data_IF_663076569684
#
_entry.id   IF_663076569684
#
_cell.length_a   1.000
_cell.length_b   1.000
_cell.length_c   1.000
_cell.angle_alpha   90.00
_cell.angle_beta   90.00
_cell.angle_gamma   90.00
#
_symmetry.space_group_name_H-M   'P 1'
#
loop_
_entity.id
_entity.type
_entity.pdbx_description
1 polymer ?
#
# COMPACT_ATOMS: atom_id res chain seq x y z
N UNK A 1 16.59 4.79 16.85
CA UNK A 1 16.92 5.77 15.63
C UNK A 1 18.01 5.35 14.52
N UNK A 2 18.06 5.88 13.26
CA UNK A 2 19.09 5.79 12.35
C UNK A 2 19.37 6.91 11.88
N UNK A 3 20.94 7.02 12.45
CA UNK A 3 22.14 8.65 12.20
C UNK A 3 21.45 9.16 10.78
N UNK A 4 21.47 10.08 10.80
CA UNK A 4 21.23 11.24 9.45
C UNK A 4 22.80 10.87 8.81
N UNK A 5 23.12 11.12 7.42
CA UNK A 5 24.10 11.10 6.84
C UNK A 5 25.24 12.53 7.82
N UNK A 6 25.22 13.44 7.89
CA UNK A 6 25.58 14.27 8.33
C UNK A 6 26.76 13.75 9.53
N UNK A 7 25.89 13.24 10.65
CA UNK A 7 25.83 12.64 11.77
C UNK A 7 27.07 11.22 11.67
N UNK A 8 26.88 10.53 10.57
CA UNK A 8 27.53 9.47 10.43
C UNK A 8 29.11 10.13 9.53
N UNK A 9 29.09 10.92 9.01
CA UNK A 9 30.52 11.60 8.49
C UNK A 9 31.28 12.34 9.78
N UNK A 10 30.13 12.86 10.45
CA UNK A 10 30.97 13.63 11.75
C UNK A 10 31.83 12.81 12.49
N UNK A 11 31.00 11.33 12.62
CA UNK A 11 31.51 10.41 13.79
C UNK A 11 32.31 9.60 12.47
N UNK A 12 32.34 9.10 11.14
CA UNK A 12 33.48 8.78 11.32
C UNK A 12 35.02 9.42 10.95
N UNK A 13 34.48 10.86 11.36
CA UNK A 13 35.61 12.32 10.77
C UNK A 13 36.41 11.61 12.65
N UNK A 14 35.69 12.16 13.45
CA UNK A 14 36.13 11.75 14.59
C UNK A 14 36.68 10.62 14.94
N UNK A 15 36.39 9.52 14.65
CA UNK A 15 37.14 7.92 14.83
C UNK A 15 38.19 8.12 14.12
N UNK A 16 39.16 9.07 13.16
CA UNK A 16 40.09 9.01 12.56
C UNK A 16 41.10 10.29 12.73
N UNK A 17 40.31 10.81 13.63
CA UNK A 17 40.83 12.31 14.29
C UNK A 17 41.32 11.72 15.74
N UNK A 18 40.68 10.39 16.56
CA UNK A 18 41.05 10.14 17.91
C UNK A 18 41.93 8.63 17.90
N UNK A 19 43.00 8.49 16.74
CA UNK A 19 43.54 7.28 16.93
C UNK A 19 42.88 6.14 16.68
N UNK A 20 41.97 6.15 15.61
CA UNK A 20 41.00 4.93 15.51
C UNK A 20 40.14 4.45 16.52
N UNK A 21 40.04 5.11 17.90
CA UNK A 21 39.56 4.39 18.88
C UNK A 21 37.75 4.89 18.72
N UNK A 22 37.24 4.03 18.64
CA UNK A 22 36.02 3.52 18.98
C UNK A 22 35.13 4.09 19.77
N UNK A 23 35.88 4.26 20.98
CA UNK A 23 35.19 4.43 22.29
C UNK A 23 35.06 5.89 22.52
N UNK A 24 36.04 6.52 22.12
CA UNK A 24 36.32 8.00 22.72
C UNK A 24 35.92 8.64 21.96
N UNK A 25 35.67 8.01 20.41
CA UNK A 25 35.02 8.90 19.15
C UNK A 25 33.51 8.42 19.43
N UNK A 26 33.30 7.86 20.12
CA UNK A 26 31.71 8.04 20.12
C UNK A 26 31.39 8.96 21.83
N UNK A 27 32.14 8.94 22.45
CA UNK A 27 32.19 9.61 23.84
C UNK A 27 32.35 10.78 23.02
N UNK A 28 33.08 11.58 22.23
CA UNK A 28 33.32 13.02 21.51
C UNK A 28 32.07 13.19 20.80
N UNK A 29 31.27 12.56 19.91
CA UNK A 29 29.98 12.69 18.93
C UNK A 29 29.37 12.62 20.24
N UNK A 30 28.60 11.94 21.45
CA UNK A 30 27.54 11.86 22.20
C UNK A 30 27.73 13.71 23.03
N UNK A 31 28.66 13.94 23.29
CA UNK A 31 28.96 15.21 23.73
C UNK A 31 28.95 16.14 22.92
N UNK A 32 29.14 16.34 21.78
CA UNK A 32 29.05 17.33 20.86
C UNK A 32 27.22 17.22 20.41
N UNK A 33 26.90 16.22 20.19
CA UNK A 33 25.41 16.09 19.70
C UNK A 33 24.52 16.15 21.10
N UNK A 34 25.15 16.46 22.72
CA UNK A 34 24.41 16.95 23.66
C UNK A 34 23.71 15.96 24.83
N UNK A 35 24.08 14.30 24.49
CA UNK A 35 23.36 12.97 24.32
C UNK A 35 24.07 12.53 25.68
N UNK A 36 23.32 12.09 26.98
CA UNK A 36 23.89 10.88 27.89
C UNK A 36 24.36 9.63 26.87
N UNK A 37 23.94 9.26 25.99
CA UNK A 37 23.27 7.65 25.57
C UNK A 37 23.18 8.08 24.23
N UNK A 38 23.80 7.41 22.95
CA UNK A 38 23.45 7.85 21.68
C UNK A 38 23.05 6.68 21.03
N UNK A 39 22.05 6.67 19.98
CA UNK A 39 21.72 5.61 19.48
C UNK A 39 22.71 4.30 18.61
N UNK A 40 23.99 4.72 18.80
CA UNK A 40 25.19 4.13 18.18
C UNK A 40 25.78 3.45 19.28
N UNK A 41 25.88 1.73 19.29
CA UNK A 41 26.69 1.30 20.58
C UNK A 41 28.46 0.91 19.85
N UNK A 42 29.39 1.30 20.05
CA UNK A 42 30.91 0.79 19.73
C UNK A 42 31.12 -0.49 18.63
N UNK A 43 30.07 -1.75 18.62
CA UNK A 43 30.41 -2.44 17.79
C UNK A 43 29.54 -2.12 16.02
N UNK A 44 28.54 -1.05 16.55
CA UNK A 44 27.91 -0.53 15.25
C UNK A 44 29.45 0.33 14.51
N UNK A 45 29.71 1.31 15.37
CA UNK A 45 30.96 2.33 14.59
C UNK A 45 31.45 1.69 14.12
N UNK A 46 32.42 0.48 14.87
CA UNK A 46 33.35 -0.58 14.48
C UNK A 46 32.82 -1.34 12.58
N UNK A 47 31.90 -1.44 13.11
CA UNK A 47 30.93 -1.80 11.19
C UNK A 47 30.25 -0.40 10.33
N UNK A 48 30.68 0.53 11.07
CA UNK A 48 30.55 1.42 10.03
C UNK A 48 31.62 2.10 9.64
N UNK A 49 32.62 1.97 9.87
CA UNK A 49 33.88 2.10 9.59
C UNK A 49 34.42 1.38 8.68
N UNK A 50 34.72 0.07 8.62
CA UNK A 50 34.51 -1.02 8.10
C UNK A 50 33.66 -1.31 7.03
N UNK A 51 32.39 -1.21 6.73
CA UNK A 51 31.67 -0.50 5.55
C UNK A 51 32.45 0.63 4.82
N UNK A 52 33.14 1.62 5.47
CA UNK A 52 32.64 3.19 4.76
C UNK A 52 34.55 2.55 4.50
N UNK A 53 35.12 1.87 4.88
CA UNK A 53 36.50 1.91 4.32
C UNK A 53 36.37 0.59 2.72
N UNK A 54 35.44 -0.29 3.24
CA UNK A 54 34.98 -1.06 1.70
C UNK A 54 34.45 -0.42 0.59
N UNK A 55 33.53 0.18 0.94
CA UNK A 55 32.12 1.09 0.25
C UNK A 55 32.53 2.56 -0.36
N UNK A 56 33.64 2.85 0.29
CA UNK A 56 33.61 4.78 0.70
C UNK A 56 32.44 5.19 0.90
N UNK A 57 31.14 5.18 0.91
CA UNK A 57 29.89 4.98 1.26
C UNK A 57 29.80 4.93 2.39
N UNK A 58 29.26 6.10 3.04
CA UNK A 58 28.05 6.20 4.51
C UNK A 58 26.86 6.18 4.28
N UNK A 59 26.03 5.90 3.41
CA UNK A 59 24.83 6.28 2.91
C UNK A 59 23.92 4.73 3.06
N UNK A 60 22.84 4.95 3.99
CA UNK A 60 21.95 3.84 4.23
C UNK A 60 21.67 3.05 3.14
N UNK A 61 22.08 1.48 2.65
CA UNK A 61 21.72 1.00 1.33
C UNK A 61 19.96 0.68 1.89
N UNK A 62 19.17 0.91 0.73
CA UNK A 62 17.59 0.76 0.63
C UNK A 62 17.49 -1.00 0.98
N UNK A 63 16.72 -0.99 1.57
CA UNK A 63 16.34 -2.13 2.11
C UNK A 63 16.11 -3.43 0.58
N UNK A 64 15.96 -5.06 1.03
CA UNK A 64 15.64 -5.70 -0.62
C UNK A 64 14.50 -5.11 -0.78
N UNK A 65 14.22 -4.67 -1.77
CA UNK A 65 13.47 -4.44 -2.32
C UNK A 65 12.11 -5.22 -2.70
N UNK A 66 10.90 -5.40 -2.46
CA UNK A 66 9.92 -6.14 -2.89
C UNK A 66 9.72 -6.87 -3.96
N UNK A 67 9.95 -7.98 -4.67
CA UNK A 67 8.90 -8.29 -6.02
C UNK A 67 8.01 -8.01 -6.27
N UNK A 68 7.70 -7.08 -7.72
CA UNK A 68 6.27 -6.81 -8.27
C UNK A 68 5.64 -7.42 -8.19
N UNK A 69 4.11 -7.58 -8.40
CA UNK A 69 3.40 -8.79 -8.77
C UNK A 69 3.53 -8.38 -10.95
N UNK A 70 3.78 -9.75 -11.30
CA UNK A 70 3.56 -9.55 -12.94
C UNK A 70 2.62 -9.52 -13.23
N UNK A 71 2.61 -8.65 -14.39
CA UNK A 71 1.72 -8.00 -15.28
C UNK A 71 0.50 -8.55 -15.81
N UNK A 72 1.11 -10.10 -16.33
CA UNK A 72 0.38 -11.25 -16.48
C UNK A 72 -0.65 -11.88 -15.60
N UNK A 73 -0.28 -11.63 -14.36
CA UNK A 73 -1.16 -12.15 -13.08
C UNK A 73 -2.03 -11.12 -13.00
N UNK A 74 -1.48 -9.78 -12.73
CA UNK A 74 -2.75 -8.67 -12.86
C UNK A 74 -3.91 -9.00 -13.55
N UNK A 75 -3.36 -9.38 -15.01
CA UNK A 75 -4.38 -9.03 -16.03
C UNK A 75 -5.36 -10.47 -16.46
N UNK A 76 -4.47 -11.65 -15.76
CA UNK A 76 -5.61 -12.78 -16.12
C UNK A 76 -6.62 -12.52 -14.77
N UNK A 77 -5.76 -12.24 -13.60
CA UNK A 77 -7.14 -11.78 -12.16
C UNK A 77 -8.55 -10.67 -12.61
N UNK A 78 -7.84 -9.47 -13.20
CA UNK A 78 -8.43 -8.89 -13.81
C UNK A 78 -9.60 -9.16 -15.18
N UNK A 79 -9.11 -9.85 -15.48
CA UNK A 79 -10.01 -10.76 -16.11
C UNK A 79 -11.14 -11.73 -15.92
N UNK A 80 -11.24 -12.92 -14.89
CA UNK A 80 -11.94 -13.64 -14.44
C UNK A 80 -12.64 -12.73 -13.58
N UNK A 81 -12.36 -11.70 -12.68
CA UNK A 81 -13.20 -11.13 -12.06
C UNK A 81 -14.62 -10.54 -12.87
N UNK A 82 -13.88 -9.46 -14.39
CA UNK A 82 -14.75 -9.41 -15.28
C UNK A 82 -15.88 -10.55 -15.80
N UNK A 83 -15.76 -11.63 -16.07
CA UNK A 83 -16.13 -12.38 -16.48
C UNK A 83 -17.26 -13.41 -15.53
N UNK A 84 -16.58 -13.97 -14.47
CA UNK A 84 -17.42 -13.87 -13.07
C UNK A 84 -18.53 -12.97 -12.78
N UNK A 85 -18.31 -11.51 -12.63
CA UNK A 85 -18.81 -10.35 -12.64
C UNK A 85 -20.42 -10.40 -13.77
N UNK A 86 -20.41 -11.06 -15.13
CA UNK A 86 -20.83 -11.29 -15.88
C UNK A 86 -21.94 -12.31 -16.20
N UNK A 87 -21.32 -13.12 -15.21
CA UNK A 87 -22.26 -14.97 -15.35
C UNK A 87 -23.16 -15.05 -14.14
N UNK A 88 -22.14 -13.96 -12.86
CA UNK A 88 -23.39 -13.87 -11.57
C UNK A 88 -24.65 -13.03 -11.52
N UNK A 89 -25.80 -13.19 -11.13
CA UNK A 89 -26.51 -12.32 -11.42
C UNK A 89 -26.60 -10.77 -9.64
N UNK A 90 -25.73 -11.68 -9.04
CA UNK A 90 -25.16 -10.69 -7.72
C UNK A 90 -24.12 -9.99 -8.25
N UNK A 91 -23.17 -10.00 -9.58
CA UNK A 91 -22.46 -9.39 -9.54
C UNK A 91 -20.91 -9.50 -8.72
N UNK A 92 -21.24 -10.08 -7.97
CA UNK A 92 -20.32 -10.73 -6.75
C UNK A 92 -18.94 -12.05 -7.28
N UNK A 93 -18.14 -11.61 -6.47
CA UNK A 93 -17.33 -12.47 -6.81
C UNK A 93 -16.30 -12.97 -5.72
N UNK A 94 -15.37 -13.85 -5.48
CA UNK A 94 -14.67 -14.02 -3.99
C UNK A 94 -13.33 -14.12 -4.20
N UNK A 95 -12.33 -13.31 -3.52
CA UNK A 95 -10.71 -14.13 -3.58
C UNK A 95 -10.41 -15.14 -3.76
N UNK A 96 -11.00 -15.96 -3.26
CA UNK A 96 -11.00 -17.38 -2.66
C UNK A 96 -11.39 -17.98 -4.17
N UNK A 97 -12.15 -17.91 -4.67
CA UNK A 97 -12.69 -18.21 -5.87
C UNK A 97 -12.09 -18.29 -7.42
N UNK A 98 -11.24 -16.46 -7.56
CA UNK A 98 -10.46 -16.15 -8.32
C UNK A 98 -9.22 -16.94 -7.69
N UNK A 99 -8.81 -17.12 -6.82
CA UNK A 99 -7.47 -17.74 -5.93
C UNK A 99 -7.37 -19.18 -7.02
N UNK A 100 -8.45 -19.64 -6.61
CA UNK A 100 -8.72 -21.43 -6.91
C UNK A 100 -8.74 -21.55 -8.42
N UNK A 101 -9.40 -20.33 -9.13
CA UNK A 101 -9.52 -20.30 -10.71
C UNK A 101 -8.15 -20.18 -11.35
N UNK A 102 -7.62 -19.34 -10.68
CA UNK A 102 -5.91 -18.98 -11.74
C UNK A 102 -5.13 -19.68 -10.87
N UNK A 103 -5.17 -20.74 -10.29
CA UNK A 103 -3.79 -21.43 -9.46
C UNK A 103 -2.89 -19.84 -9.22
N UNK A 104 -3.84 -19.22 -8.25
CA UNK A 104 -2.55 -17.99 -7.75
C UNK A 104 -3.03 -17.82 -5.84
N UNK A 105 -1.93 -17.87 -5.43
CA UNK A 105 -1.99 -17.40 -3.79
C UNK A 105 -3.24 -16.97 -3.42
N UNK A 106 -3.96 -16.67 -2.69
CA UNK A 106 -4.98 -15.90 -1.95
C UNK A 106 -4.63 -14.61 -1.61
N UNK A 107 -3.28 -14.37 -1.02
CA UNK A 107 -2.49 -12.94 -0.90
C UNK A 107 -2.31 -12.28 -1.71
N UNK A 108 -1.81 -12.90 -3.29
CA UNK A 108 -1.49 -12.44 -4.40
C UNK A 108 -2.96 -11.65 -4.70
N UNK A 109 -3.97 -12.82 -5.42
CA UNK A 109 -5.20 -12.18 -5.40
C UNK A 109 -5.71 -10.89 -4.91
N UNK A 110 -5.39 -11.22 -3.40
CA UNK A 110 -6.04 -9.91 -2.72
C UNK A 110 -4.84 -8.67 -3.19
N UNK A 111 -3.90 -8.80 -3.10
CA UNK A 111 -2.95 -7.73 -3.11
C UNK A 111 -3.50 -7.05 -4.56
N UNK A 112 -3.52 -7.50 -5.76
CA UNK A 112 -4.02 -7.39 -6.99
C UNK A 112 -5.56 -6.60 -7.22
N UNK A 113 -6.40 -7.29 -6.04
CA UNK A 113 -7.85 -6.67 -6.66
C UNK A 113 -8.20 -5.60 -5.36
N UNK A 114 -7.65 -5.49 -4.47
CA UNK A 114 -7.46 -4.59 -2.91
C UNK A 114 -6.46 -3.35 -3.37
N UNK A 115 -5.58 -3.21 -3.81
CA UNK A 115 -4.08 -2.43 -4.32
C UNK A 115 -4.13 -2.69 -5.50
N UNK A 116 -3.93 -2.90 -6.35
CA UNK A 116 -3.72 -2.71 -7.77
C UNK A 116 -4.97 -2.36 -8.72
N UNK A 117 -6.21 -2.70 -8.84
CA UNK A 117 -7.20 -3.10 -9.42
C UNK A 117 -8.15 -1.93 -8.78
N UNK A 118 -8.00 -1.79 -7.05
CA UNK A 118 -8.94 -1.01 -6.12
C UNK A 118 -10.26 -1.35 -6.52
N UNK A 119 -11.13 -2.69 -6.55
CA UNK A 119 -11.93 -3.03 -5.94
C UNK A 119 -11.95 -3.55 -4.50
N UNK A 120 -13.32 -2.64 -4.00
CA UNK A 120 -13.34 -2.44 -2.58
C UNK A 120 -14.60 -2.86 -2.45
N UNK A 121 -15.05 -4.29 -1.17
CA UNK A 121 -15.99 -4.69 -1.20
C UNK A 121 -16.96 -3.72 -0.75
N UNK A 122 -18.32 -3.60 -1.07
CA UNK A 122 -19.51 -3.15 -0.71
C UNK A 122 -20.92 -3.91 -0.74
N UNK A 123 -21.26 -3.85 0.56
CA UNK A 123 -22.21 -5.01 1.06
C UNK A 123 -23.70 -4.20 -0.08
N UNK A 124 -23.95 -4.82 -1.02
CA UNK A 124 -25.53 -4.04 -1.65
C UNK A 124 -26.59 -4.57 -0.92
N UNK A 125 -27.10 -3.71 -0.21
CA UNK A 125 -28.67 -4.32 0.38
C UNK A 125 -29.68 -4.00 -0.64
N UNK A 126 -29.94 -5.51 -1.31
CA UNK A 126 -31.69 -5.58 -2.03
C UNK A 126 -32.86 -5.73 -1.23
N UNK A 127 -33.22 -4.69 -1.40
CA UNK A 127 -34.37 -3.99 -0.17
C UNK A 127 -35.75 -5.15 -0.88
N UNK A 128 -36.08 -5.12 -2.39
CA UNK A 128 -37.50 -6.10 -2.45
C UNK A 128 -36.71 -6.39 -4.28
N UNK A 129 -37.15 -7.78 -4.46
CA UNK A 129 -36.88 -7.92 -5.58
C UNK A 129 -38.09 -7.21 -6.91
N UNK A 130 -37.63 -6.37 -7.57
CA UNK A 130 -38.29 -6.17 -8.96
C UNK A 130 -38.80 -7.64 -9.79
N UNK A 131 -40.70 -7.66 -10.06
CA UNK A 131 -40.90 -8.69 -11.15
C UNK A 131 -40.99 -7.98 -12.40
N UNK A 132 -41.34 -8.79 -13.25
CA UNK A 132 -41.04 -7.93 -14.33
C UNK A 132 -41.99 -6.84 -14.71
N UNK A 133 -43.03 -6.98 -14.14
CA UNK A 133 -44.45 -6.29 -14.39
C UNK A 133 -44.33 -5.28 -13.71
N UNK A 134 -43.30 -4.85 -12.51
CA UNK A 134 -43.35 -4.20 -11.86
C UNK A 134 -42.54 -2.60 -12.62
N UNK A 135 -41.52 -3.30 -13.49
CA UNK A 135 -40.63 -2.23 -14.26
C UNK A 135 -41.46 -1.21 -14.90
N UNK A 136 -42.72 -1.99 -15.68
CA UNK A 136 -43.60 -1.23 -17.11
C UNK A 136 -44.49 -0.05 -16.04
N UNK A 137 -44.72 -0.59 -14.64
CA UNK A 137 -45.54 0.40 -13.75
C UNK A 137 -45.22 1.40 -13.09
N UNK A 138 -43.67 1.10 -13.06
CA UNK A 138 -42.93 2.26 -12.07
C UNK A 138 -42.23 3.00 -13.15
N UNK A 139 -42.08 2.71 -14.53
CA UNK A 139 -41.36 3.57 -15.52
C UNK A 139 -42.92 4.77 -15.64
N UNK A 140 -43.99 3.43 -15.64
CA UNK A 140 -45.23 4.50 -16.40
C UNK A 140 -45.29 5.57 -15.61
N UNK A 141 -45.31 5.33 -13.84
CA UNK A 141 -45.72 6.31 -13.15
C UNK A 141 -44.75 7.62 -12.97
N UNK A 142 -43.33 6.86 -13.17
CA UNK A 142 -42.26 7.98 -13.22
C UNK A 142 -42.67 9.41 -14.13
N UNK A 143 -42.74 8.47 -15.37
CA UNK A 143 -43.20 9.47 -16.74
C UNK A 143 -44.33 10.35 -16.26
N UNK A 144 -45.44 10.13 -15.86
CA UNK A 144 -46.63 10.53 -15.70
C UNK A 144 -46.34 11.68 -14.79
N UNK A 145 -45.26 11.61 -13.78
CA UNK A 145 -44.98 12.44 -12.26
C UNK A 145 -43.86 13.63 -13.10
N UNK A 146 -43.02 12.57 -13.85
CA UNK A 146 -42.44 14.23 -14.64
C UNK A 146 -43.26 14.95 -15.20
N UNK A 147 -44.24 14.70 -15.78
CA UNK A 147 -44.67 15.56 -16.87
C UNK A 147 -45.72 16.41 -16.47
N UNK A 148 -46.45 15.64 -14.97
CA UNK A 148 -46.99 16.78 -14.51
C UNK A 148 -46.35 17.68 -13.40
N UNK A 149 -44.83 17.70 -13.10
CA UNK A 149 -43.86 18.59 -12.43
C UNK A 149 -43.80 19.58 -13.18
N UNK A 150 -43.97 19.67 -14.73
CA UNK A 150 -43.63 20.64 -15.69
C UNK A 150 -44.77 21.20 -15.73
N UNK A 151 -46.03 20.88 -15.82
CA UNK A 151 -47.04 21.30 -15.78
C UNK A 151 -47.77 22.70 -14.51
N UNK A 152 -47.15 21.70 -12.92
CA UNK A 152 -47.82 22.82 -11.78
C UNK A 152 -46.82 23.20 -10.84
N UNK A 153 -46.64 24.40 -11.36
CA UNK A 153 -46.10 25.46 -10.56
C UNK A 153 -45.99 25.47 -9.22
N UNK A 154 -47.27 25.01 -8.54
CA UNK A 154 -47.39 25.11 -7.19
C UNK A 154 -47.31 23.62 -6.39
N UNK A 155 -46.80 22.71 -6.88
CA UNK A 155 -46.59 21.60 -6.27
C UNK A 155 -45.40 21.98 -5.35
N UNK A 156 -45.53 21.51 -3.72
CA UNK A 156 -44.44 21.37 -2.72
C UNK A 156 -42.80 21.33 -3.31
#
# INVERSE_FOLDING_TARGET
MSLRLPDRALIVKLFYQIDNSAIVGLQKFQTLMGMRKGPLIVKNLRLMVTKFEETESLNVRSGRERKPVSAEAIEKVALQVKEDKASNVQASTSVRHVAEALDLPRSTVYKIMRNIIRYYPYKLQLVQELLPHDFETRHLFSLQFLARLKVDSEWP
#
